data_IF_966984025410
#
_entry.id   IF_966984025410
#
_cell.length_a   1.000
_cell.length_b   1.000
_cell.length_c   1.000
_cell.angle_alpha   90.00
_cell.angle_beta   90.00
_cell.angle_gamma   90.00
#
_symmetry.space_group_name_H-M   'P 1'
#
loop_
_entity.id
_entity.type
_entity.pdbx_description
1 polymer ?
#
# COMPACT_ATOMS: atom_id res chain seq x y z
N UNK A 1 5.55 -16.85 -4.59
CA UNK A 1 6.05 -16.16 -3.63
C UNK A 1 5.17 -15.24 -2.32
N UNK A 2 4.15 -15.41 -2.23
CA UNK A 2 3.16 -14.10 -1.64
C UNK A 2 2.92 -13.30 -1.93
N UNK A 3 2.09 -13.89 -3.58
CA UNK A 3 1.73 -12.30 -4.31
C UNK A 3 0.38 -11.46 -3.78
N UNK A 4 0.18 -10.32 -3.75
CA UNK A 4 -0.84 -10.12 -3.87
C UNK A 4 -2.22 -9.99 -4.28
N UNK A 5 -2.91 -10.35 -3.26
CA UNK A 5 -4.72 -10.37 -3.93
C UNK A 5 -5.02 -8.80 -4.32
N UNK A 6 -5.79 -9.11 -5.17
CA UNK A 6 -6.29 -7.48 -5.76
C UNK A 6 -7.72 -8.05 -6.35
N UNK A 7 -8.93 -7.15 -5.90
CA UNK A 7 -10.41 -7.36 -5.89
C UNK A 7 -10.72 -6.34 -6.77
N UNK A 8 -10.97 -6.18 -8.39
CA UNK A 8 -10.92 -5.41 -9.24
C UNK A 8 -12.53 -4.61 -9.44
N UNK A 9 -12.72 -3.21 -8.99
CA UNK A 9 -13.82 -2.66 -9.20
C UNK A 9 -14.21 -2.58 -7.81
N UNK A 10 -13.81 -3.10 -6.46
CA UNK A 10 -14.33 -2.64 -5.22
C UNK A 10 -14.04 -1.58 -4.40
N UNK A 11 -13.34 -0.86 -5.35
CA UNK A 11 -12.91 0.82 -4.52
C UNK A 11 -14.20 1.74 -4.77
N UNK A 12 -14.83 0.67 -5.34
CA UNK A 12 -16.60 1.56 -5.75
C UNK A 12 -17.79 0.88 -5.16
N UNK A 13 -17.41 -0.22 -4.52
CA UNK A 13 -18.43 -1.31 -3.75
C UNK A 13 -18.75 -0.31 -2.70
N UNK A 14 -20.08 -0.77 -1.95
CA UNK A 14 -20.58 -0.09 -0.74
C UNK A 14 -21.17 -1.59 0.14
N UNK A 15 -20.63 -2.78 -0.21
CA UNK A 15 -20.60 -4.06 -0.11
C UNK A 15 -20.01 -4.14 0.82
N UNK A 16 -20.38 -5.11 2.11
CA UNK A 16 -19.35 -5.35 3.22
C UNK A 16 -17.98 -6.20 2.77
N UNK A 17 -17.11 -6.36 3.16
CA UNK A 17 -15.78 -7.02 2.50
C UNK A 17 -16.18 -8.82 2.74
N UNK A 18 -16.68 -9.69 2.16
CA UNK A 18 -17.36 -11.13 2.71
C UNK A 18 -16.27 -11.66 3.80
N UNK A 19 -16.80 -12.79 4.69
CA UNK A 19 -15.26 -13.68 4.89
C UNK A 19 -14.58 -14.45 4.44
N UNK A 20 -13.44 -14.47 4.36
CA UNK A 20 -12.74 -15.62 4.11
C UNK A 20 -13.59 -16.95 3.46
N UNK A 21 -14.10 -17.57 4.35
CA UNK A 21 -15.28 -18.48 3.90
C UNK A 21 -16.19 -18.00 2.77
N UNK A 22 -16.91 -17.29 2.91
CA UNK A 22 -18.00 -16.44 1.88
C UNK A 22 -17.14 -15.57 0.90
N UNK A 23 -15.81 -15.73 0.51
CA UNK A 23 -15.68 -15.32 -0.52
C UNK A 23 -15.45 -15.85 -1.60
N UNK A 24 -16.30 -15.44 -2.89
CA UNK A 24 -16.25 -16.30 -4.25
C UNK A 24 -15.08 -16.42 -4.66
N UNK A 25 -15.23 -17.84 -5.88
CA UNK A 25 -13.77 -18.48 -5.87
C UNK A 25 -12.69 -17.54 -7.12
N UNK A 26 -13.94 -16.57 -7.88
CA UNK A 26 -12.80 -15.25 -8.21
C UNK A 26 -12.10 -14.45 -7.65
N UNK A 27 -12.34 -13.69 -6.42
CA UNK A 27 -11.90 -13.41 -5.63
C UNK A 27 -10.64 -13.45 -5.04
N UNK A 28 -10.75 -15.29 -4.39
CA UNK A 28 -9.75 -15.95 -3.67
C UNK A 28 -8.20 -16.31 -4.61
N UNK A 29 -8.81 -16.09 -5.87
CA UNK A 29 -7.46 -16.81 -7.27
C UNK A 29 -6.83 -15.64 -7.63
N UNK A 30 -7.61 -13.84 -7.27
CA UNK A 30 -7.26 -12.55 -7.78
C UNK A 30 -5.83 -12.65 -7.53
N UNK A 31 -4.67 -13.33 -8.24
CA UNK A 31 -3.62 -12.56 -7.68
C UNK A 31 -3.17 -11.92 -8.84
N UNK A 32 -2.33 -10.44 -8.31
CA UNK A 32 -1.59 -9.78 -9.13
C UNK A 32 0.08 -10.01 -8.86
N UNK A 33 0.04 -10.84 -10.34
CA UNK A 33 1.57 -11.46 -10.44
C UNK A 33 2.21 -10.33 -11.44
N UNK A 34 3.22 -9.52 -11.37
CA UNK A 34 4.20 -8.50 -12.11
C UNK A 34 5.53 -8.97 -11.89
N UNK A 35 6.15 -8.83 -12.75
CA UNK A 35 7.84 -8.04 -13.06
C UNK A 35 8.16 -7.50 -11.65
N UNK A 36 9.76 -7.72 -11.50
CA UNK A 36 10.16 -6.73 -10.76
C UNK A 36 10.33 -5.32 -11.63
N UNK A 37 10.31 -4.49 -10.53
CA UNK A 37 10.22 -2.93 -10.97
C UNK A 37 8.82 -2.45 -11.31
N UNK A 38 7.47 -3.43 -11.56
CA UNK A 38 6.43 -2.91 -11.31
C UNK A 38 5.72 -1.87 -10.48
N UNK A 39 5.09 -1.01 -10.57
CA UNK A 39 4.73 -0.35 -9.90
C UNK A 39 2.73 -0.36 -9.97
N UNK A 40 2.12 -0.79 -8.98
CA UNK A 40 0.81 -1.20 -8.75
C UNK A 40 0.09 0.06 -7.25
N UNK A 41 -0.68 0.86 -8.23
CA UNK A 41 -1.42 2.08 -8.24
C UNK A 41 -2.73 1.44 -8.14
N UNK A 42 -2.67 2.32 -6.58
CA UNK A 42 -4.20 1.20 -5.77
C UNK A 42 -4.88 2.13 -4.78
N UNK A 43 -6.62 2.63 -5.52
CA UNK A 43 -6.71 2.95 -4.23
C UNK A 43 -6.86 2.64 -2.77
N UNK A 44 -6.97 3.15 -1.91
CA UNK A 44 -7.34 2.60 -0.08
C UNK A 44 -8.31 1.85 0.25
N UNK A 45 -9.61 2.19 -1.19
CA UNK A 45 -10.44 1.27 -0.82
C UNK A 45 -10.89 0.16 -1.49
N UNK A 46 -9.82 -0.17 -2.32
CA UNK A 46 -9.84 -1.31 -3.62
C UNK A 46 -9.43 -2.59 -2.83
N UNK A 47 -10.15 -3.45 -2.43
CA UNK A 47 -10.28 -4.60 -1.35
C UNK A 47 -8.69 -5.81 -1.97
N UNK A 48 -7.55 -5.76 -1.18
CA UNK A 48 -7.15 -6.40 -1.01
C UNK A 48 -6.17 -7.02 0.06
N UNK A 49 -5.13 -8.13 -0.06
CA UNK A 49 -4.61 -8.69 1.01
C UNK A 49 -3.08 -9.44 0.50
N UNK A 50 -2.12 -9.49 1.46
CA UNK A 50 -1.44 -10.27 1.67
C UNK A 50 -1.81 -11.93 1.02
N UNK A 51 -0.85 -12.79 0.65
CA UNK A 51 -0.77 -14.20 0.78
C UNK A 51 0.11 -14.78 1.05
N UNK A 52 0.07 -15.92 2.28
CA UNK A 52 1.02 -16.90 2.24
C UNK A 52 2.33 -16.55 1.37
N UNK A 53 3.83 -16.14 2.08
CA UNK A 53 5.06 -16.78 1.39
C UNK A 53 5.10 -18.15 1.46
N UNK A 54 4.55 -19.56 0.12
CA UNK A 54 5.56 -20.46 0.42
C UNK A 54 6.77 -20.94 -0.19
N UNK A 55 7.38 -19.82 -0.45
CA UNK A 55 9.21 -20.19 -1.31
C UNK A 55 10.33 -19.79 -0.03
N UNK A 56 10.85 -20.12 -0.19
CA UNK A 56 12.50 -19.66 0.27
C UNK A 56 12.93 -18.25 0.81
N UNK A 57 12.50 -17.86 -0.71
CA UNK A 57 12.79 -16.57 -1.20
C UNK A 57 11.95 -15.26 -0.60
N UNK A 58 12.49 -14.05 0.27
CA UNK A 58 11.86 -13.28 0.59
C UNK A 58 11.54 -11.96 -0.75
N UNK A 59 9.88 -11.59 -0.21
CA UNK A 59 9.62 -10.64 -1.24
C UNK A 59 8.91 -9.60 -0.43
N UNK A 60 10.48 -8.25 -0.60
CA UNK A 60 10.17 -7.01 -0.26
C UNK A 60 9.47 -6.27 -1.15
N UNK A 61 8.73 -5.46 -0.58
CA UNK A 61 7.75 -4.68 -1.19
C UNK A 61 7.65 -3.12 -0.65
N UNK A 62 7.65 -1.89 -1.17
CA UNK A 62 7.46 -0.61 -0.65
C UNK A 62 6.66 -0.52 -1.38
N UNK A 63 5.74 0.43 -0.02
CA UNK A 63 4.85 1.29 -0.81
C UNK A 63 4.82 2.53 -0.10
N UNK A 64 3.74 3.29 -1.01
CA UNK A 64 3.94 5.21 -0.31
C UNK A 64 2.16 5.98 -0.69
N UNK A 65 2.11 5.46 0.70
CA UNK A 65 0.71 6.88 0.58
C UNK A 65 0.35 8.04 0.35
N UNK A 66 -0.48 8.17 -0.75
CA UNK A 66 -0.60 9.62 -0.95
C UNK A 66 -2.13 9.92 -0.34
N UNK A 67 -2.16 11.22 0.40
CA UNK A 67 -3.55 11.60 0.45
C UNK A 67 -4.07 13.04 -0.01
N UNK A 68 -5.10 13.21 0.51
CA UNK A 68 -5.49 14.67 -0.22
C UNK A 68 -4.66 15.87 0.78
N UNK A 69 -4.48 16.89 0.60
CA UNK A 69 -3.41 17.82 1.34
C UNK A 69 -4.39 18.35 2.59
N UNK A 70 -5.62 18.10 2.90
CA UNK A 70 -6.90 18.32 4.08
C UNK A 70 -6.68 17.00 4.67
N UNK A 71 -6.58 15.86 4.34
CA UNK A 71 -6.26 14.67 5.11
C UNK A 71 -4.74 14.56 6.05
N UNK A 72 -5.21 14.27 7.60
CA UNK A 72 -4.42 13.96 8.20
C UNK A 72 -4.38 12.58 8.91
N UNK A 73 -3.84 11.67 8.39
CA UNK A 73 -3.42 10.66 8.91
C UNK A 73 -2.73 10.82 10.30
N UNK A 74 -2.68 10.19 11.06
CA UNK A 74 -1.95 9.75 12.49
C UNK A 74 -0.77 9.16 12.03
N UNK A 75 0.48 9.71 11.08
CA UNK A 75 1.31 8.80 10.80
C UNK A 75 2.42 9.11 11.70
N UNK A 76 3.09 7.91 12.22
CA UNK A 76 4.08 8.21 12.89
C UNK A 76 5.35 9.00 12.21
N UNK A 77 5.66 9.92 13.05
CA UNK A 77 7.21 10.91 12.56
C UNK A 77 8.26 10.01 12.76
N UNK A 78 8.61 9.66 11.71
CA UNK A 78 10.04 8.67 11.33
C UNK A 78 10.76 8.75 10.69
N UNK A 79 10.82 9.67 9.68
CA UNK A 79 11.74 10.72 8.78
C UNK A 79 12.94 11.63 9.21
N UNK A 80 14.32 10.94 9.74
CA UNK A 80 15.49 12.08 10.35
C UNK A 80 15.28 13.21 9.68
N UNK A 81 15.68 14.28 10.09
CA UNK A 81 15.91 15.23 9.64
C UNK A 81 16.99 15.57 8.26
N UNK A 82 18.18 14.68 8.50
CA UNK A 82 19.01 14.96 7.65
C UNK A 82 18.42 14.47 6.31
N UNK A 83 17.95 13.21 6.33
CA UNK A 83 17.12 12.75 5.30
C UNK A 83 16.14 13.35 4.64
N UNK A 84 15.50 14.38 5.13
CA UNK A 84 14.61 14.94 4.57
C UNK A 84 15.16 16.28 3.81
N UNK A 85 16.42 17.01 4.66
CA UNK A 85 17.10 18.66 4.26
C UNK A 85 17.71 17.65 2.80
N UNK A 86 18.34 16.64 2.46
CA UNK A 86 18.57 16.41 1.17
C UNK A 86 17.20 15.70 0.10
N UNK A 87 15.93 15.97 0.53
CA UNK A 87 14.82 15.61 -0.83
C UNK A 87 14.81 16.75 -1.80
N UNK A 88 13.84 16.59 -2.89
CA UNK A 88 14.10 17.78 -3.40
C UNK A 88 12.93 18.46 -3.11
N UNK A 89 12.60 20.08 -3.00
CA UNK A 89 11.56 21.11 -2.85
C UNK A 89 10.23 20.37 -3.06
N UNK A 90 9.82 19.15 -3.96
CA UNK A 90 8.26 18.45 -4.23
C UNK A 90 8.58 17.57 -2.56
N UNK A 91 10.02 16.63 -2.67
CA UNK A 91 9.74 15.57 -1.59
C UNK A 91 9.74 16.18 -0.29
N UNK A 92 10.19 17.62 0.43
CA UNK A 92 10.04 18.19 1.45
C UNK A 92 8.66 17.95 1.82
N UNK A 93 7.99 18.96 0.65
CA UNK A 93 6.74 19.11 0.56
C UNK A 93 5.59 18.16 0.96
N UNK A 94 6.03 16.78 0.62
CA UNK A 94 5.98 15.52 0.37
C UNK A 94 5.32 14.93 1.77
N UNK A 95 6.61 15.02 2.42
CA UNK A 95 7.17 14.22 3.41
C UNK A 95 6.80 15.14 5.36
N UNK A 96 6.96 16.72 5.08
CA UNK A 96 6.80 17.93 6.12
C UNK A 96 6.49 17.33 7.00
N UNK A 97 5.46 16.32 7.25
CA UNK A 97 4.69 15.49 8.06
C UNK A 97 5.33 14.11 8.56
N UNK A 98 6.14 13.27 8.38
CA UNK A 98 6.64 12.51 8.48
C UNK A 98 8.38 12.76 9.53
N UNK A 99 8.51 13.98 9.53
CA UNK A 99 10.01 14.26 10.40
C UNK A 99 9.84 14.32 11.47
N UNK A 100 10.46 13.72 11.79
CA UNK A 100 10.68 13.30 13.43
C UNK A 100 11.67 15.25 13.75
N UNK A 101 11.24 15.30 14.79
CA UNK A 101 11.71 16.98 15.59
C UNK A 101 13.10 16.39 16.44
N UNK A 102 14.13 17.02 15.97
CA UNK A 102 15.17 16.89 16.91
C UNK A 102 15.18 17.34 18.48
#
# INVERSE_FOLDING_TARGET
>A
NGAIRFIPGTHRSRAPIPSLEEEPEWMRTNHLCAPVNTAVIRDVRCWHGGTANQSDMKRPMTSVGYHAPWFRAVEEKSMPREHYDRLSTRGQRLCRHIVVDG
#
